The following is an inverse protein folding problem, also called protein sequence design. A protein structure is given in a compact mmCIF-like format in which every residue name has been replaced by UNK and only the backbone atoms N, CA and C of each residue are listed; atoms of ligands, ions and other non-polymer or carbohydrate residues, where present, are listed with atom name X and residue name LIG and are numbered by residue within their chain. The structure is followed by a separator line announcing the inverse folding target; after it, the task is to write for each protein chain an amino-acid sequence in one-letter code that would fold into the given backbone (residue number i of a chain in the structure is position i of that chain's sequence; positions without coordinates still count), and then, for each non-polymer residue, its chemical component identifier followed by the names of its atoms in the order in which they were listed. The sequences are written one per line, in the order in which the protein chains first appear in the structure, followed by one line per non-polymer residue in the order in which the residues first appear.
data_IF_849926639102
#
_entry.id   IF_849926639102
#
_cell.length_a   1.000
_cell.length_b   1.000
_cell.length_c   1.000
_cell.angle_alpha   90.00
_cell.angle_beta   90.00
_cell.angle_gamma   90.00
#
_symmetry.space_group_name_H-M   'P 1'
#
loop_
_entity.id
_entity.type
_entity.pdbx_description
1 polymer ?
#
# COMPACT_ATOMS: atom_id res chain seq x y z
N UNK A 1 -39.62 26.80 27.75
CA UNK A 1 -38.02 25.75 27.94
C UNK A 1 -38.09 24.52 27.54
N UNK A 2 -37.13 24.31 26.50
CA UNK A 2 -37.42 23.39 25.53
C UNK A 2 -36.95 21.64 26.48
N UNK A 3 -37.98 20.48 26.55
CA UNK A 3 -37.03 19.58 27.22
C UNK A 3 -36.36 18.35 26.17
N UNK A 4 -34.53 17.94 26.66
CA UNK A 4 -34.72 16.84 25.99
C UNK A 4 -34.69 15.38 26.46
N UNK A 5 -34.94 14.28 26.02
CA UNK A 5 -35.51 13.18 26.23
C UNK A 5 -35.05 12.33 25.37
N UNK A 6 -34.03 11.35 26.23
CA UNK A 6 -33.29 9.92 25.50
C UNK A 6 -33.30 8.86 26.16
N UNK A 7 -33.15 7.69 25.24
CA UNK A 7 -33.67 6.24 25.79
C UNK A 7 -32.70 5.42 24.82
N UNK A 8 -32.72 4.14 25.24
CA UNK A 8 -31.71 3.73 24.48
C UNK A 8 -32.62 1.83 24.41
N UNK A 9 -33.08 1.43 23.22
CA UNK A 9 -33.79 -0.09 22.68
C UNK A 9 -32.79 -0.50 21.55
N UNK A 10 -33.21 -1.90 21.86
CA UNK A 10 -33.00 -2.82 20.77
C UNK A 10 -33.74 -3.57 19.79
N UNK A 11 -33.75 -3.10 18.75
CA UNK A 11 -34.08 -3.35 17.35
C UNK A 11 -33.88 -4.75 16.35
N UNK A 12 -34.99 -5.28 16.31
CA UNK A 12 -34.44 -6.40 15.17
C UNK A 12 -33.88 -5.83 14.01
N UNK A 13 -33.12 -7.29 13.05
CA UNK A 13 -32.78 -6.59 11.52
C UNK A 13 -34.25 -6.03 10.75
N UNK A 14 -34.39 -5.32 9.59
CA UNK A 14 -35.21 -4.70 9.15
C UNK A 14 -35.66 -3.39 9.29
N UNK A 15 -36.47 -3.08 8.85
CA UNK A 15 -36.90 -1.81 8.43
C UNK A 15 -37.99 -1.10 9.88
N UNK A 16 -38.38 -0.42 10.49
CA UNK A 16 -38.55 -0.01 11.62
C UNK A 16 -39.20 1.37 11.31
N UNK A 17 -40.41 1.71 11.63
CA UNK A 17 -40.83 3.33 11.76
C UNK A 17 -40.69 3.14 13.50
N UNK A 18 -40.43 4.50 13.75
CA UNK A 18 -40.16 4.81 15.04
C UNK A 18 -41.40 5.64 15.59
N UNK A 19 -42.34 5.89 16.55
CA UNK A 19 -43.12 6.77 17.22
C UNK A 19 -42.40 7.57 18.19
N UNK A 20 -42.66 9.07 18.30
CA UNK A 20 -42.45 9.61 19.52
C UNK A 20 -43.72 10.59 19.78
N UNK A 21 -44.29 9.99 21.08
CA UNK A 21 -45.45 10.24 21.48
C UNK A 21 -45.57 11.08 22.32
N UNK A 22 -46.58 12.54 22.48
CA UNK A 22 -46.26 13.14 23.75
C UNK A 22 -47.85 13.61 24.60
N UNK A 23 -47.63 13.81 25.20
CA UNK A 23 -49.05 13.73 26.15
C UNK A 23 -49.10 14.99 26.93
N UNK A 24 -50.02 15.96 26.95
CA UNK A 24 -49.87 17.03 28.23
C UNK A 24 -51.38 16.68 28.93
N UNK A 25 -50.97 17.09 30.39
CA UNK A 25 -51.89 17.15 31.29
C UNK A 25 -53.38 17.26 31.02
N UNK A 26 -53.61 17.76 30.11
CA UNK A 26 -54.53 18.02 29.63
C UNK A 26 -55.61 16.99 28.54
N UNK A 27 -54.63 15.96 28.03
CA UNK A 27 -54.90 14.32 27.20
C UNK A 27 -54.73 14.97 25.67
N UNK A 28 -54.04 16.27 25.90
CA UNK A 28 -53.62 16.30 24.10
C UNK A 28 -52.71 15.78 23.96
N UNK A 29 -52.30 15.12 22.56
CA UNK A 29 -51.30 14.76 21.93
C UNK A 29 -50.57 15.05 20.56
N UNK A 30 -48.99 15.06 20.32
CA UNK A 30 -48.40 15.01 19.45
C UNK A 30 -47.94 13.98 19.64
N UNK A 31 -47.60 13.80 17.87
CA UNK A 31 -46.54 12.45 17.61
C UNK A 31 -45.88 12.71 16.81
N UNK A 32 -44.36 12.59 16.28
CA UNK A 32 -43.54 12.52 15.10
C UNK A 32 -43.10 11.18 15.24
N UNK A 33 -43.13 10.81 14.02
CA UNK A 33 -42.65 9.28 13.06
C UNK A 33 -40.97 9.41 12.52
N UNK A 34 -40.27 8.35 12.40
CA UNK A 34 -39.17 8.37 11.29
C UNK A 34 -39.15 7.50 11.40
N UNK A 35 -38.40 6.92 10.47
CA UNK A 35 -38.26 5.86 9.50
C UNK A 35 -36.98 5.12 9.50
N UNK A 36 -36.06 3.89 9.92
CA UNK A 36 -35.00 3.57 10.10
C UNK A 36 -34.59 2.02 9.52
N UNK A 37 -33.87 2.01 9.30
CA UNK A 37 -33.29 0.63 8.74
C UNK A 37 -32.14 -0.06 9.49
N UNK A 38 -32.76 -1.31 10.48
CA UNK A 38 -31.69 -2.30 11.18
C UNK A 38 -30.67 -3.60 10.24
N UNK A 39 -29.79 -3.20 10.01
CA UNK A 39 -29.03 -4.25 9.33
C UNK A 39 -29.04 -5.76 10.08
N UNK A 40 -28.83 -6.72 9.42
CA UNK A 40 -27.80 -7.57 10.01
C UNK A 40 -26.56 -7.78 10.75
N UNK A 41 -26.20 -9.29 11.40
CA UNK A 41 -24.98 -8.28 12.05
C UNK A 41 -24.01 -8.33 11.38
N UNK A 42 -23.48 -7.00 11.93
CA UNK A 42 -22.15 -6.83 11.15
C UNK A 42 -20.60 -8.18 10.79
N UNK A 43 -20.50 -8.26 9.74
CA UNK A 43 -19.50 -9.02 9.51
C UNK A 43 -18.21 -7.86 9.01
N UNK A 44 -16.66 -8.42 9.61
CA UNK A 44 -15.46 -7.62 9.26
C UNK A 44 -15.38 -7.67 7.89
N UNK A 45 -14.97 -6.68 7.03
CA UNK A 45 -14.20 -7.11 5.59
C UNK A 45 -13.53 -8.19 5.31
N UNK A 46 -13.13 -8.10 4.91
CA UNK A 46 -12.14 -8.76 4.00
C UNK A 46 -11.28 -7.87 2.86
N UNK A 47 -10.13 -8.02 2.82
CA UNK A 47 -9.40 -7.21 2.00
C UNK A 47 -7.77 -7.64 2.13
N UNK A 48 -6.99 -7.60 0.76
CA UNK A 48 -5.69 -8.17 0.05
C UNK A 48 -4.98 -7.12 -0.88
N UNK A 49 -3.66 -6.65 0.12
CA UNK A 49 -2.88 -6.52 -1.26
C UNK A 49 -2.66 -7.01 -2.43
N UNK A 50 -2.77 -6.99 -3.75
CA UNK A 50 -2.29 -7.38 -4.99
C UNK A 50 -0.80 -7.33 -5.31
N UNK A 51 -0.79 -6.11 -5.66
CA UNK A 51 0.62 -5.79 -5.78
C UNK A 51 0.92 -4.21 -5.25
N UNK A 52 2.54 -3.77 -5.06
CA UNK A 52 3.32 -4.97 -5.65
C UNK A 52 3.41 -6.81 -5.10
N UNK A 53 4.41 -7.38 -5.76
CA UNK A 53 4.19 -8.88 -4.66
C UNK A 53 5.21 -8.25 -3.56
N UNK A 54 4.87 -9.55 -2.31
CA UNK A 54 5.97 -9.39 -1.35
C UNK A 54 7.33 -9.27 -1.51
N UNK A 55 8.04 -8.91 -0.77
CA UNK A 55 9.52 -8.67 -1.17
C UNK A 55 10.09 -8.13 -2.97
N UNK A 56 9.31 -6.79 -3.24
CA UNK A 56 9.82 -6.32 -4.22
C UNK A 56 10.58 -4.82 -4.42
N UNK A 57 11.22 -5.30 -4.69
CA UNK A 57 12.21 -3.66 -4.63
C UNK A 57 11.79 -2.43 -5.96
N UNK A 58 11.81 -1.62 -5.17
CA UNK A 58 11.62 -0.05 -6.25
C UNK A 58 12.31 0.74 -6.07
N UNK A 59 13.03 1.60 -6.83
CA UNK A 59 14.10 2.97 -6.60
C UNK A 59 13.41 3.80 -5.75
N UNK A 60 14.24 4.62 -5.03
CA UNK A 60 13.43 5.78 -4.38
C UNK A 60 13.21 6.85 -5.34
N UNK A 61 11.97 7.52 -5.27
CA UNK A 61 11.69 8.95 -5.67
C UNK A 61 11.00 8.56 -6.90
N UNK A 62 10.95 7.48 -6.94
CA UNK A 62 9.72 6.62 -8.44
C UNK A 62 8.37 6.70 -7.94
N UNK A 63 7.46 6.60 -9.11
CA UNK A 63 6.16 6.32 -8.62
C UNK A 63 5.85 4.72 -8.41
N UNK A 64 5.46 4.41 -6.90
CA UNK A 64 5.19 3.11 -6.75
C UNK A 64 3.94 3.13 -6.67
N UNK A 65 2.68 2.00 -7.48
CA UNK A 65 1.88 2.07 -7.61
C UNK A 65 1.28 1.02 -6.88
N UNK A 66 0.55 1.24 -5.62
CA UNK A 66 -0.13 -0.21 -4.99
C UNK A 66 -1.39 -0.32 -5.32
N UNK A 67 -1.86 -1.97 -5.42
CA UNK A 67 -3.51 -1.93 -5.64
C UNK A 67 -3.56 -3.01 -4.50
N UNK A 68 -5.07 -3.34 -4.32
CA UNK A 68 -5.40 -4.25 -3.23
C UNK A 68 -7.07 -4.29 -3.61
N UNK A 69 -7.37 -5.43 -3.37
CA UNK A 69 -8.79 -5.67 -3.49
C UNK A 69 -9.50 -5.52 -2.30
N UNK A 70 -11.55 -5.27 -1.91
CA UNK A 70 -11.76 -5.74 -0.67
C UNK A 70 -12.83 -6.05 -1.00
N UNK A 71 -13.54 -6.77 -0.23
CA UNK A 71 -15.23 -6.98 0.13
C UNK A 71 -15.91 -6.68 1.46
N UNK A 72 -17.16 -6.82 1.54
CA UNK A 72 -17.80 -6.59 2.67
C UNK A 72 -19.35 -7.84 1.96
N UNK A 73 -19.53 -8.38 3.20
CA UNK A 73 -21.03 -9.01 2.92
C UNK A 73 -22.26 -8.53 2.86
N UNK A 74 -22.36 -7.16 3.95
CA UNK A 74 -23.22 -6.53 4.28
C UNK A 74 -23.11 -5.31 3.54
N UNK A 75 -22.19 -4.77 3.43
CA UNK A 75 -22.26 -3.26 2.58
C UNK A 75 -21.75 -3.12 1.16
N UNK A 76 -21.70 -2.27 0.35
CA UNK A 76 -21.28 -2.31 -1.38
C UNK A 76 -19.47 -1.88 -1.33
N UNK A 77 -18.82 -2.64 -1.30
CA UNK A 77 -17.48 -2.49 -1.45
C UNK A 77 -17.00 -0.46 -1.21
N UNK A 78 -17.65 0.07 -2.32
CA UNK A 78 -17.88 1.39 -2.35
C UNK A 78 -18.08 2.83 -1.28
N UNK A 79 -18.78 1.89 -0.19
CA UNK A 79 -18.83 2.83 1.24
C UNK A 79 -17.68 1.80 2.25
N UNK A 80 -16.80 1.03 1.80
CA UNK A 80 -15.18 1.20 2.76
C UNK A 80 -14.35 1.98 2.33
N UNK A 81 -13.53 2.02 3.71
CA UNK A 81 -12.04 3.15 3.32
C UNK A 81 -10.87 2.33 3.39
N UNK A 82 -10.35 2.63 2.79
CA UNK A 82 -8.75 1.92 2.36
C UNK A 82 -7.39 3.05 3.17
N UNK A 83 -7.40 2.52 3.92
CA UNK A 83 -5.73 3.32 4.64
C UNK A 83 -4.24 3.07 4.41
N UNK A 84 -3.76 3.45 3.84
CA UNK A 84 -2.41 2.54 3.15
C UNK A 84 -1.30 3.40 4.30
N UNK A 85 -0.55 2.93 4.89
CA UNK A 85 0.70 2.96 5.29
C UNK A 85 2.02 2.43 5.62
N UNK A 86 3.04 3.10 6.15
CA UNK A 86 4.20 2.91 6.05
C UNK A 86 4.51 2.51 6.96
N UNK A 87 5.38 1.45 8.06
CA UNK A 87 6.29 1.55 9.59
C UNK A 87 7.48 2.75 9.35
N UNK A 88 7.58 3.28 8.57
CA UNK A 88 8.87 4.30 8.17
C UNK A 88 8.40 5.88 7.69
N UNK A 89 7.32 5.95 6.91
CA UNK A 89 7.33 6.88 6.30
C UNK A 89 5.86 7.32 7.22
N UNK A 90 5.11 6.78 7.65
CA UNK A 90 3.22 6.86 8.39
C UNK A 90 2.59 6.66 6.52
N UNK A 91 1.45 7.72 7.36
CA UNK A 91 0.40 7.48 6.51
C UNK A 91 0.75 7.72 4.90
N UNK A 92 0.67 6.90 3.50
CA UNK A 92 1.12 7.19 2.42
C UNK A 92 -0.18 7.50 1.39
N UNK A 93 -1.37 6.90 2.31
CA UNK A 93 -2.57 7.02 1.11
C UNK A 93 -3.63 6.89 1.61
N UNK A 94 -4.81 7.14 0.99
CA UNK A 94 -6.19 6.91 0.95
C UNK A 94 -6.96 6.56 -0.29
N UNK A 95 -7.55 5.57 -0.09
CA UNK A 95 -8.43 5.28 -1.38
C UNK A 95 -9.91 4.77 -0.84
N UNK A 96 -11.04 4.73 -1.52
CA UNK A 96 -12.01 3.58 -1.88
C UNK A 96 -11.84 3.24 -2.98
N UNK A 97 -12.77 1.72 -2.21
CA UNK A 97 -13.02 0.41 -3.09
C UNK A 97 -13.75 1.22 -4.42
N UNK A 98 -13.81 0.57 -5.54
CA UNK A 98 -14.71 0.37 -6.97
C UNK A 98 -15.78 -0.52 -6.48
N UNK A 99 -16.63 -0.40 -7.71
CA UNK A 99 -18.08 -1.55 -7.23
C UNK A 99 -17.66 -3.01 -7.34
N UNK A 100 -16.20 -3.47 -7.96
CA UNK A 100 -15.87 -4.29 -7.95
C UNK A 100 -14.97 -4.99 -6.85
N UNK A 101 -14.53 -3.92 -5.89
CA UNK A 101 -14.04 -4.19 -4.72
C UNK A 101 -11.96 -3.72 -5.42
N UNK A 102 -11.94 -2.75 -6.38
CA UNK A 102 -10.50 -2.70 -6.64
C UNK A 102 -9.95 -1.56 -5.87
N UNK A 103 -8.96 -1.54 -5.54
CA UNK A 103 -8.48 0.19 -5.07
C UNK A 103 -7.14 0.33 -5.41
N UNK A 104 -6.61 1.25 -5.37
CA UNK A 104 -4.89 1.75 -5.58
C UNK A 104 -4.73 3.26 -5.28
N UNK A 105 -3.32 3.43 -4.75
CA UNK A 105 -2.99 4.42 -4.63
C UNK A 105 -1.60 4.43 -5.56
N UNK A 106 -0.89 5.52 -5.58
CA UNK A 106 0.43 6.23 -6.38
C UNK A 106 1.25 6.93 -5.54
N UNK A 107 1.99 6.39 -5.02
CA UNK A 107 3.40 7.40 -4.33
C UNK A 107 4.60 7.52 -4.82
N UNK A 108 5.60 8.19 -4.72
CA UNK A 108 7.03 8.62 -4.93
C UNK A 108 7.50 9.18 -3.81
N UNK A 109 6.94 9.31 -2.39
CA UNK A 109 7.22 9.70 -1.62
C UNK A 109 8.19 8.47 -0.42
N UNK A 110 8.51 7.67 -0.38
CA UNK A 110 8.64 6.81 0.33
C UNK A 110 10.25 6.52 0.62
N UNK A 111 10.87 6.96 1.32
CA UNK A 111 12.30 6.71 1.51
C UNK A 111 13.00 5.55 1.78
N UNK A 112 14.33 5.80 1.35
CA UNK A 112 15.20 4.54 1.22
C UNK A 112 15.41 3.45 2.36
N UNK A 113 15.02 2.52 2.51
CA UNK A 113 14.47 1.72 3.54
C UNK A 113 13.56 0.44 3.79
N UNK A 114 13.93 -0.94 4.13
CA UNK A 114 12.73 -1.83 4.17
C UNK A 114 11.51 -1.50 4.66
N UNK A 115 10.54 -1.09 4.19
CA UNK A 115 9.31 -0.96 4.96
C UNK A 115 8.04 -1.99 4.30
N UNK A 116 7.97 -2.21 5.89
CA UNK A 116 6.13 -2.82 6.09
C UNK A 116 5.09 -2.27 5.46
N UNK A 117 4.83 -2.49 4.43
CA UNK A 117 3.31 -1.69 3.75
C UNK A 117 2.13 -2.47 4.46
N UNK A 118 1.05 -1.61 4.85
CA UNK A 118 0.06 -2.16 5.34
C UNK A 118 -1.65 -1.39 4.99
N UNK A 119 -2.50 -2.46 4.73
CA UNK A 119 -3.73 -1.71 4.52
C UNK A 119 -4.26 -1.55 5.65
N UNK A 120 -5.33 -0.53 6.02
CA UNK A 120 -6.50 -0.60 6.93
C UNK A 120 -7.69 -0.61 6.27
N UNK A 121 -8.41 -1.55 6.01
CA UNK A 121 -10.09 -1.51 5.36
C UNK A 121 -11.09 -1.48 5.73
N UNK A 122 -11.66 -0.47 6.48
CA UNK A 122 -12.90 -0.19 8.12
C UNK A 122 -14.15 -0.11 6.87
N UNK A 123 -15.16 -0.66 7.44
CA UNK A 123 -16.82 -0.57 6.98
C UNK A 123 -17.07 0.88 8.21
N UNK A 124 -18.61 0.99 7.66
CA UNK A 124 -19.55 1.65 8.51
C UNK A 124 -19.58 1.89 9.83
N UNK A 125 -19.11 0.71 10.95
CA UNK A 125 -18.86 0.35 11.95
C UNK A 125 -18.43 0.38 12.95
N UNK A 126 -16.96 0.34 11.72
CA UNK A 126 -15.46 0.51 12.51
C UNK A 126 -14.73 -1.02 12.60
N UNK A 127 -15.57 -1.93 11.82
CA UNK A 127 -14.83 -2.90 11.83
C UNK A 127 -13.68 -2.90 10.99
N UNK A 128 -12.89 -3.55 11.05
CA UNK A 128 -11.59 -3.47 10.42
C UNK A 128 -10.48 -4.82 10.11
N UNK A 129 -10.30 -4.59 8.90
CA UNK A 129 -9.32 -6.06 8.14
C UNK A 129 -8.16 -5.27 7.66
N UNK A 130 -7.02 -5.69 8.07
CA UNK A 130 -5.56 -5.32 7.57
C UNK A 130 -4.60 -6.41 6.60
N UNK A 131 -4.07 -5.85 6.04
CA UNK A 131 -3.50 -6.78 5.36
C UNK A 131 -2.19 -6.16 5.08
N UNK A 132 -0.58 -6.71 5.07
CA UNK A 132 0.45 -6.17 4.93
C UNK A 132 1.57 -7.19 3.90
N UNK A 133 2.38 -6.19 3.59
CA UNK A 133 3.77 -6.48 2.50
C UNK A 133 4.99 -5.94 2.88
N UNK A 134 6.24 -6.44 2.36
CA UNK A 134 7.20 -6.14 2.41
C UNK A 134 7.86 -5.49 1.45
N UNK A 135 8.45 -4.11 1.40
CA UNK A 135 9.05 -3.69 0.03
C UNK A 135 10.20 -2.88 0.16
N UNK A 136 10.93 -3.34 -0.46
CA UNK A 136 12.69 -2.47 -0.66
C UNK A 136 12.79 -1.65 -1.52
N UNK A 137 12.84 -0.07 -0.81
CA UNK A 137 13.00 0.79 -1.48
C UNK A 137 14.71 1.04 -0.99
N UNK A 138 15.13 1.45 -2.34
CA UNK A 138 16.41 1.74 -2.35
C UNK A 138 17.16 2.41 -3.67
N UNK A 139 18.28 2.89 -3.69
CA UNK A 139 18.65 3.77 -4.80
C UNK A 139 19.72 2.58 -5.92
N UNK A 140 19.33 2.62 -7.24
CA UNK A 140 20.50 2.32 -7.85
C UNK A 140 22.19 2.01 -7.67
N UNK A 141 22.59 1.10 -7.86
CA UNK A 141 23.71 1.14 -7.31
C UNK A 141 24.64 2.18 -8.83
N UNK A 142 25.93 2.74 -8.32
CA UNK A 142 26.61 3.46 -8.97
C UNK A 142 27.95 2.65 -10.14
N UNK A 143 28.08 3.09 -11.44
CA UNK A 143 28.84 2.40 -12.06
C UNK A 143 29.95 3.07 -12.93
N UNK A 144 31.18 3.04 -13.31
CA UNK A 144 31.95 3.35 -14.17
C UNK A 144 33.03 2.96 -14.36
N UNK A 145 33.21 2.91 -15.87
CA UNK A 145 34.75 2.48 -16.75
C UNK A 145 35.80 2.76 -16.71
N UNK A 146 36.73 2.87 -16.12
CA UNK A 146 38.08 2.99 -15.89
C UNK A 146 38.83 2.56 -17.00
N UNK A 147 39.00 1.57 -17.32
CA UNK A 147 39.76 0.92 -17.89
C UNK A 147 39.04 0.17 -19.16
N UNK A 148 38.98 -0.19 -20.58
CA UNK A 148 40.01 0.73 -21.58
C UNK A 148 38.98 2.15 -21.62
N UNK A 149 39.70 2.90 -22.04
CA UNK A 149 39.14 4.20 -22.52
C UNK A 149 38.17 3.86 -23.58
N UNK A 150 37.13 4.06 -24.28
CA UNK A 150 36.19 4.75 -25.18
C UNK A 150 36.87 4.82 -26.75
N UNK A 151 37.26 4.08 -27.30
CA UNK A 151 37.72 4.45 -28.66
C UNK A 151 39.48 3.43 -28.67
N UNK A 152 39.64 3.29 -27.53
CA UNK A 152 41.19 2.20 -27.68
C UNK A 152 41.38 1.44 -28.48
N UNK A 153 42.20 1.10 -29.29
CA UNK A 153 42.58 -0.36 -30.57
C UNK A 153 43.47 -1.18 -29.72
N UNK A 154 43.27 -2.39 -29.66
CA UNK A 154 43.59 -3.69 -29.00
C UNK A 154 44.19 -4.71 -30.03
N UNK A 155 45.20 -4.97 -30.28
CA UNK A 155 45.52 -5.92 -31.24
C UNK A 155 44.86 -7.42 -30.64
N UNK A 156 44.48 -8.45 -31.51
CA UNK A 156 44.64 -9.25 -31.30
C UNK A 156 45.68 -10.68 -30.86
N UNK A 157 44.82 -11.27 -29.82
CA UNK A 157 45.98 -12.10 -28.84
C UNK A 157 46.53 -11.08 -27.63
N UNK A 158 46.22 -9.98 -27.74
CA UNK A 158 46.74 -9.14 -26.72
C UNK A 158 45.43 -9.12 -24.69
N UNK A 159 46.34 -9.03 -23.99
CA UNK A 159 45.00 -8.85 -23.19
C UNK A 159 44.90 -7.57 -22.43
N UNK A 160 43.19 -7.51 -22.26
CA UNK A 160 43.03 -6.16 -22.19
C UNK A 160 42.63 -6.01 -20.71
N UNK A 161 42.77 -4.99 -20.12
CA UNK A 161 41.93 -4.87 -18.28
C UNK A 161 41.24 -3.99 -18.39
N UNK A 162 40.10 -4.96 -18.05
CA UNK A 162 38.92 -4.04 -17.61
C UNK A 162 39.15 -3.29 -16.35
N UNK A 163 38.56 -2.43 -15.69
CA UNK A 163 38.59 -1.81 -14.70
C UNK A 163 37.16 -1.24 -14.53
N UNK A 164 36.47 -1.28 -13.70
CA UNK A 164 35.54 -0.69 -13.32
C UNK A 164 35.79 0.50 -11.87
N UNK A 165 34.74 1.35 -11.29
CA UNK A 165 34.47 1.50 -9.92
C UNK A 165 32.68 1.32 -10.14
N UNK A 166 32.56 0.93 -8.91
CA UNK A 166 31.42 0.67 -8.47
C UNK A 166 31.03 1.37 -6.70
N UNK A 167 29.80 2.07 -6.81
CA UNK A 167 29.52 1.82 -5.05
C UNK A 167 27.65 1.92 -5.47
N UNK A 168 27.22 1.89 -3.69
CA UNK A 168 25.84 1.84 -3.71
C UNK A 168 25.90 2.38 -2.36
N UNK A 169 24.61 2.77 -2.04
CA UNK A 169 24.42 3.76 -0.59
C UNK A 169 23.96 2.85 0.55
N UNK A 170 23.41 1.58 -0.27
CA UNK A 170 22.83 1.18 1.13
C UNK A 170 23.09 -0.69 1.37
N UNK A 171 24.12 -1.28 -0.06
CA UNK A 171 24.53 -2.03 -0.45
C UNK A 171 26.15 -2.02 0.00
N UNK A 172 26.25 -3.33 0.74
CA UNK A 172 28.03 -3.12 1.12
C UNK A 172 28.50 -3.84 0.12
N UNK A 173 29.93 -3.50 -0.72
CA UNK A 173 30.39 -3.75 -2.18
C UNK A 173 30.86 -5.18 -2.10
N UNK A 174 31.33 -5.72 -0.77
CA UNK A 174 31.12 -7.48 -0.97
C UNK A 174 29.76 -8.35 -1.22
N UNK A 175 28.46 -7.22 -1.32
CA UNK A 175 27.44 -8.05 -1.30
C UNK A 175 26.83 -7.23 -2.88
N UNK A 176 27.51 -6.78 -3.53
CA UNK A 176 27.30 -5.89 -5.04
C UNK A 176 27.84 -7.24 -5.84
N UNK A 177 26.58 -7.64 -6.81
CA UNK A 177 27.40 -8.52 -7.94
C UNK A 177 27.77 -7.42 -8.96
N UNK A 178 29.15 -7.76 -9.83
CA UNK A 178 29.79 -7.23 -11.00
C UNK A 178 29.48 -8.58 -12.13
N UNK A 179 29.52 -8.07 -13.72
CA UNK A 179 29.74 -8.19 -14.47
C UNK A 179 29.90 -7.75 -15.64
N UNK A 180 30.96 -8.38 -16.26
CA UNK A 180 31.29 -7.45 -17.22
C UNK A 180 31.09 -8.67 -18.61
N UNK A 181 30.46 -7.79 -19.89
CA UNK A 181 29.87 -8.58 -21.15
C UNK A 181 30.10 -7.69 -22.14
N UNK A 182 30.87 -8.91 -23.89
CA UNK A 182 30.94 -8.07 -24.65
C UNK A 182 29.76 -8.57 -25.76
N UNK A 183 29.50 -7.28 -26.86
CA UNK A 183 28.26 -7.97 -27.52
C UNK A 183 29.14 -9.21 -28.81
N UNK A 184 28.75 -10.02 -29.17
CA UNK A 184 28.75 -10.79 -29.93
C UNK A 184 29.51 -12.40 -29.09
N UNK A 185 30.20 -11.82 -27.94
CA UNK A 185 30.80 -13.46 -27.11
C UNK A 185 30.44 -13.22 -25.77
N UNK A 186 29.25 -12.22 -25.30
CA UNK A 186 28.30 -12.44 -23.91
C UNK A 186 29.48 -12.51 -22.62
N UNK A 187 28.78 -12.96 -21.65
CA UNK A 187 29.92 -12.26 -20.15
C UNK A 187 31.02 -13.00 -20.08
N UNK A 188 32.16 -12.21 -19.74
CA UNK A 188 33.54 -12.48 -19.81
C UNK A 188 33.61 -12.61 -18.27
N UNK A 189 33.12 -12.63 -17.55
CA UNK A 189 33.68 -12.31 -16.18
C UNK A 189 32.51 -11.69 -15.52
N UNK A 190 32.21 -12.67 -13.83
CA UNK A 190 31.44 -11.97 -13.26
C UNK A 190 31.84 -12.21 -11.70
N UNK A 191 31.84 -11.46 -10.88
CA UNK A 191 31.63 -11.53 -9.27
C UNK A 191 31.49 -10.30 -8.11
N UNK A 192 32.01 -10.25 -7.10
CA UNK A 192 32.24 -9.22 -6.43
C UNK A 192 33.20 -8.04 -6.33
N UNK A 193 33.02 -7.14 -6.24
CA UNK A 193 33.62 -5.98 -6.64
C UNK A 193 35.56 -6.38 -5.11
N UNK A 194 36.72 -5.99 -5.47
CA UNK A 194 37.48 -5.81 -4.40
C UNK A 194 37.12 -4.86 -3.78
N UNK A 195 37.72 -5.16 -2.09
CA UNK A 195 37.95 -3.93 -1.41
C UNK A 195 39.10 -3.80 -1.36
N UNK A 196 39.27 -2.01 -2.19
CA UNK A 196 40.83 -1.30 -2.01
C UNK A 196 40.95 -1.03 -1.00
#
# INVERSE_FOLDING_TARGET
SDGMISDYGYLSEGQHALELKVEDSSGKITKEQLVLQVGGANVTPYCEIVSPLDSTAVVEGFSTIFRGVASDDNIDATELMVTWMSDKDGQIGSSQPSSDGEFSISTNGLSANDHVISIEVSDEVGAICRDEMILFVGTPPSVSIAEPLSGEVFSVGNDVLFQGVVSDLETPLNQLVVSWDASGIGEISSGNPDSQ
#
